data_IF_313852891474
#
_entry.id   IF_313852891474
#
_cell.length_a   1.000
_cell.length_b   1.000
_cell.length_c   1.000
_cell.angle_alpha   90.00
_cell.angle_beta   90.00
_cell.angle_gamma   90.00
#
_symmetry.space_group_name_H-M   'P 1'
#
loop_
_entity.id
_entity.type
_entity.pdbx_description
1 polymer ?
#
# COMPACT_ATOMS: atom_id res chain seq x y z
N UNK A 1 77.33 -25.09 11.58
CA UNK A 1 77.21 -23.55 11.19
C UNK A 1 76.57 -22.98 12.30
N UNK A 2 77.23 -22.13 13.11
CA UNK A 2 76.75 -21.42 14.31
C UNK A 2 76.55 -19.56 13.92
N UNK A 3 75.66 -18.76 14.11
CA UNK A 3 75.41 -18.02 13.94
C UNK A 3 74.69 -16.80 14.62
N UNK A 4 75.23 -15.96 15.42
CA UNK A 4 74.62 -14.69 16.09
C UNK A 4 75.41 -14.15 15.92
N UNK A 5 75.58 -12.91 15.48
CA UNK A 5 75.44 -11.52 16.33
C UNK A 5 74.71 -10.49 15.83
N UNK A 6 73.73 -10.05 16.31
CA UNK A 6 73.43 -8.50 16.44
C UNK A 6 74.69 -7.26 16.85
N UNK A 7 74.11 -6.43 16.13
CA UNK A 7 74.08 -4.95 16.90
C UNK A 7 73.45 -4.11 16.35
N UNK A 8 72.57 -3.09 16.99
CA UNK A 8 71.90 -1.61 16.65
C UNK A 8 73.34 -0.62 16.47
N UNK A 9 73.41 0.79 16.53
CA UNK A 9 72.12 1.31 17.43
C UNK A 9 71.67 2.87 16.41
N UNK A 10 70.75 3.72 16.45
CA UNK A 10 70.92 4.97 16.61
C UNK A 10 69.28 5.76 16.61
N UNK A 11 68.86 6.95 17.18
CA UNK A 11 68.83 6.96 18.79
C UNK A 11 67.60 8.31 18.33
N UNK A 12 67.03 8.61 19.63
CA UNK A 12 66.34 9.60 20.26
C UNK A 12 65.35 10.50 19.69
N UNK A 13 64.33 11.11 20.84
CA UNK A 13 64.10 11.94 20.20
C UNK A 13 62.59 12.21 21.61
N UNK A 14 62.56 12.33 23.10
CA UNK A 14 62.01 12.03 23.76
C UNK A 14 60.68 13.59 24.08
N UNK A 15 59.93 13.87 24.37
CA UNK A 15 59.03 14.93 24.72
C UNK A 15 59.31 16.10 25.56
N UNK A 16 58.69 17.51 25.92
CA UNK A 16 57.59 17.52 26.95
C UNK A 16 56.58 18.39 26.58
N UNK A 17 55.50 18.12 27.94
CA UNK A 17 55.03 19.15 28.35
C UNK A 17 53.25 20.30 28.21
N UNK A 18 52.52 19.48 28.63
CA UNK A 18 51.66 20.22 29.08
C UNK A 18 51.08 22.14 28.96
N UNK A 19 50.07 22.74 29.41
CA UNK A 19 49.30 22.93 30.54
C UNK A 19 47.52 22.98 30.05
N UNK A 20 46.72 22.12 31.05
CA UNK A 20 45.04 23.02 30.62
C UNK A 20 45.25 24.15 31.60
N UNK A 21 43.84 24.61 31.29
CA UNK A 21 43.05 25.08 32.13
C UNK A 21 41.44 24.38 31.94
N UNK A 22 41.10 24.38 32.45
CA UNK A 22 39.56 24.40 33.62
C UNK A 22 38.30 24.13 32.69
N UNK A 23 37.52 22.71 32.82
CA UNK A 23 36.01 22.71 32.63
C UNK A 23 35.17 23.41 33.63
N UNK A 24 34.58 24.43 32.93
CA UNK A 24 33.59 25.65 33.37
C UNK A 24 33.17 25.35 31.99
N UNK A 25 31.73 25.37 32.40
CA UNK A 25 30.31 25.90 31.99
C UNK A 25 29.58 24.37 30.76
N UNK A 26 29.02 23.75 30.93
CA UNK A 26 28.07 22.97 30.13
C UNK A 26 27.33 23.85 30.35
N UNK A 27 26.59 24.53 28.75
CA UNK A 27 25.45 25.05 28.62
C UNK A 27 25.60 24.58 27.25
N UNK A 28 24.90 23.40 26.95
CA UNK A 28 24.00 23.46 25.55
C UNK A 28 23.13 24.40 24.95
N UNK A 29 22.43 25.15 24.70
CA UNK A 29 21.23 25.99 24.54
C UNK A 29 20.07 25.61 25.21
N UNK A 30 19.57 27.04 25.93
CA UNK A 30 18.08 26.67 26.52
C UNK A 30 17.12 26.61 25.31
N UNK A 31 17.38 26.90 24.03
CA UNK A 31 16.49 26.56 23.10
C UNK A 31 16.03 24.82 22.71
N UNK A 32 15.82 24.22 23.49
CA UNK A 32 15.50 23.33 23.39
C UNK A 32 14.74 22.53 24.42
N UNK A 33 14.45 23.58 25.35
CA UNK A 33 13.67 23.65 26.46
C UNK A 33 12.57 24.70 26.55
N UNK A 34 13.09 25.94 25.46
CA UNK A 34 12.06 27.08 25.36
C UNK A 34 11.33 26.67 24.24
N UNK A 35 11.19 25.72 22.92
CA UNK A 35 10.55 25.23 21.76
C UNK A 35 9.20 24.73 22.56
N UNK A 36 9.93 23.50 23.66
CA UNK A 36 8.81 22.92 23.97
C UNK A 36 7.64 23.52 24.80
N UNK A 37 8.09 24.82 25.69
CA UNK A 37 7.15 25.35 26.63
C UNK A 37 6.48 26.26 25.66
N UNK A 38 7.23 26.91 24.84
CA UNK A 38 6.51 28.13 23.71
C UNK A 38 5.31 26.88 23.35
N UNK A 39 5.58 25.92 22.24
CA UNK A 39 4.63 25.05 21.55
C UNK A 39 3.85 24.52 22.66
N UNK A 40 3.86 24.40 24.28
CA UNK A 40 2.94 24.02 25.23
C UNK A 40 2.08 25.57 25.27
N UNK A 41 2.45 26.66 25.19
CA UNK A 41 1.78 27.84 25.22
C UNK A 41 1.25 28.18 23.86
N UNK A 42 1.26 28.06 23.07
CA UNK A 42 0.82 28.12 22.06
C UNK A 42 -0.42 26.96 21.82
N UNK A 43 -0.38 25.59 22.23
CA UNK A 43 -1.68 25.10 22.31
C UNK A 43 -2.22 25.34 23.25
N UNK A 44 -2.12 26.05 24.53
CA UNK A 44 -2.98 26.57 24.97
C UNK A 44 -4.03 27.97 24.73
N UNK A 45 -2.95 28.71 24.22
CA UNK A 45 -3.52 30.01 23.64
C UNK A 45 -4.44 29.11 22.38
N UNK A 46 -4.06 28.44 21.50
CA UNK A 46 -5.17 28.08 20.24
C UNK A 46 -6.01 26.85 20.97
N UNK A 47 -6.63 26.25 22.23
CA UNK A 47 -7.45 25.74 22.76
C UNK A 47 -8.42 26.59 23.60
N UNK A 48 -7.69 28.22 24.21
CA UNK A 48 -8.57 29.50 24.99
C UNK A 48 -9.00 30.15 24.02
N UNK A 49 -8.53 30.42 22.33
CA UNK A 49 -9.25 31.25 21.23
C UNK A 49 -9.75 29.94 20.29
N UNK A 50 -10.23 28.69 20.84
CA UNK A 50 -10.87 27.59 20.46
C UNK A 50 -12.40 27.93 20.66
N UNK A 51 -13.40 28.25 19.59
CA UNK A 51 -14.73 28.34 19.65
C UNK A 51 -15.51 27.14 20.39
N UNK A 52 -16.18 27.41 22.30
CA UNK A 52 -16.61 26.30 23.01
C UNK A 52 -17.31 25.42 22.66
N UNK A 53 -18.36 25.23 21.15
CA UNK A 53 -18.75 24.04 20.86
C UNK A 53 -17.60 23.10 20.24
N UNK A 54 -16.31 23.89 20.24
CA UNK A 54 -15.46 22.27 19.28
C UNK A 54 -15.13 21.40 20.29
N UNK A 55 -14.92 21.25 21.43
CA UNK A 55 -15.27 20.46 22.40
C UNK A 55 -16.21 20.14 23.46
N UNK A 56 -17.66 20.21 23.10
CA UNK A 56 -18.26 19.39 24.05
C UNK A 56 -18.71 18.49 23.09
N UNK A 57 -19.05 17.20 23.47
CA UNK A 57 -19.71 15.75 23.39
C UNK A 57 -20.45 15.87 22.32
N UNK A 58 -20.49 16.82 21.94
CA UNK A 58 -21.86 16.73 20.77
C UNK A 58 -21.80 17.73 19.58
N UNK A 59 -20.16 18.51 19.34
CA UNK A 59 -20.45 18.83 17.99
C UNK A 59 -19.96 17.71 16.74
N UNK A 60 -21.21 17.60 16.12
CA UNK A 60 -20.94 16.77 14.68
C UNK A 60 -20.87 18.45 13.88
N UNK A 61 -19.46 18.52 12.68
CA UNK A 61 -19.37 19.26 11.75
C UNK A 61 -20.42 18.59 10.91
N UNK A 62 -21.75 19.24 10.99
CA UNK A 62 -22.73 18.71 9.87
C UNK A 62 -22.45 20.39 8.98
N UNK A 63 -23.01 20.47 7.98
CA UNK A 63 -23.10 21.44 6.73
C UNK A 63 -23.94 22.60 7.00
N UNK A 64 -23.63 23.65 6.90
CA UNK A 64 -25.04 24.95 7.55
C UNK A 64 -26.13 24.66 6.94
N UNK A 65 -26.82 24.06 7.89
CA UNK A 65 -28.66 24.50 8.13
C UNK A 65 -29.13 25.35 9.14
N UNK A 66 -29.14 26.34 8.63
CA UNK A 66 -30.05 27.30 9.20
C UNK A 66 -31.24 27.93 8.83
N UNK A 67 -32.39 26.91 9.90
CA UNK A 67 -33.59 27.47 9.29
C UNK A 67 -34.11 26.71 7.69
N UNK A 68 -33.56 25.44 7.21
CA UNK A 68 -34.26 24.76 6.33
C UNK A 68 -34.13 25.30 4.77
N UNK A 69 -33.27 26.31 4.61
CA UNK A 69 -32.59 26.86 3.39
C UNK A 69 -31.21 26.39 3.13
N UNK A 70 -30.35 25.76 2.46
CA UNK A 70 -29.56 25.72 2.18
C UNK A 70 -29.22 26.83 1.21
N UNK A 71 -28.33 27.55 1.34
CA UNK A 71 -27.82 28.52 0.49
C UNK A 71 -26.53 27.91 0.01
N UNK A 72 -26.75 26.82 -0.95
CA UNK A 72 -26.25 27.13 -2.32
C UNK A 72 -25.52 28.00 -2.63
N UNK A 73 -24.23 28.52 -2.57
CA UNK A 73 -23.73 29.51 -3.63
C UNK A 73 -23.80 29.46 -4.84
N UNK A 74 -24.07 29.95 -5.85
CA UNK A 74 -24.52 29.75 -7.38
C UNK A 74 -26.21 29.32 -7.64
N UNK A 75 -27.07 30.48 -7.71
CA UNK A 75 -28.44 30.55 -8.17
C UNK A 75 -29.40 29.26 -8.92
N UNK A 76 -30.30 28.54 -8.29
CA UNK A 76 -30.99 28.10 -8.77
C UNK A 76 -32.70 27.64 -7.79
N UNK A 77 -33.27 28.29 -7.88
CA UNK A 77 -34.64 27.52 -6.69
C UNK A 77 -35.40 26.15 -7.73
N UNK A 78 -35.15 25.27 -7.20
CA UNK A 78 -35.99 24.16 -7.90
C UNK A 78 -37.04 23.77 -6.48
N UNK A 79 -38.47 23.93 -6.88
CA UNK A 79 -39.46 23.82 -4.96
C UNK A 79 -39.74 22.20 -5.29
N UNK A 80 -40.59 22.04 -4.12
CA UNK A 80 -41.19 20.26 -4.05
C UNK A 80 -39.77 19.38 -3.71
N UNK A 81 -39.75 18.64 -2.75
CA UNK A 81 -39.81 17.55 -2.05
C UNK A 81 -40.28 16.87 -1.14
N UNK A 82 -41.32 16.36 -1.44
CA UNK A 82 -42.02 15.42 -0.14
C UNK A 82 -41.63 14.39 0.46
N UNK A 83 -41.12 14.80 1.76
CA UNK A 83 -40.19 14.06 2.20
C UNK A 83 -41.53 13.01 2.75
N UNK A 84 -41.57 11.54 2.40
CA UNK A 84 -42.34 10.28 2.78
C UNK A 84 -41.57 9.53 3.48
N UNK A 85 -41.81 9.19 4.64
CA UNK A 85 -41.28 8.40 5.45
C UNK A 85 -40.25 7.00 5.01
N UNK A 86 -38.66 7.68 5.38
CA UNK A 86 -37.71 6.73 4.72
C UNK A 86 -38.33 5.05 5.65
N UNK A 87 -38.37 4.29 4.93
CA UNK A 87 -38.50 2.81 5.35
C UNK A 87 -37.36 2.51 5.39
N UNK A 88 -36.17 1.93 5.71
CA UNK A 88 -34.89 1.35 5.60
C UNK A 88 -35.16 0.28 5.78
N UNK A 89 -35.42 -0.64 4.47
CA UNK A 89 -35.49 -1.68 4.52
C UNK A 89 -33.93 -2.74 4.32
N UNK A 90 -33.52 -3.05 5.93
CA UNK A 90 -32.28 -3.70 5.49
C UNK A 90 -32.44 -5.37 5.53
N UNK A 91 -32.61 -5.99 4.30
CA UNK A 91 -32.90 -7.24 4.26
C UNK A 91 -31.36 -8.15 4.20
N UNK A 92 -32.01 -8.73 5.38
CA UNK A 92 -30.77 -10.05 5.71
C UNK A 92 -29.66 -9.79 6.21
N UNK A 93 -28.67 -10.79 6.31
CA UNK A 93 -27.72 -10.80 7.55
C UNK A 93 -26.52 -10.33 5.87
N UNK A 94 -25.66 -9.47 6.66
CA UNK A 94 -24.71 -8.87 5.91
C UNK A 94 -23.74 -9.92 5.55
N UNK A 95 -24.39 -10.22 3.80
CA UNK A 95 -23.49 -11.60 2.95
C UNK A 95 -22.32 -10.42 3.24
N UNK A 96 -20.81 -11.25 3.06
CA UNK A 96 -19.57 -10.71 3.12
C UNK A 96 -19.74 -10.39 1.49
N UNK A 97 -19.57 -9.06 1.32
CA UNK A 97 -19.53 -8.13 0.16
C UNK A 97 -18.67 -9.62 -0.76
N UNK A 98 -19.57 -9.93 -2.08
CA UNK A 98 -19.18 -10.63 -2.95
C UNK A 98 -17.96 -9.97 -3.43
N UNK A 99 -17.22 -10.12 -3.91
CA UNK A 99 -16.09 -8.87 -4.17
C UNK A 99 -16.26 -9.99 -5.83
N UNK A 100 -16.61 -8.42 -6.41
CA UNK A 100 -16.94 -8.82 -7.58
C UNK A 100 -15.69 -9.34 -8.83
N UNK A 101 -15.74 -10.55 -9.49
CA UNK A 101 -14.67 -10.92 -10.02
C UNK A 101 -15.67 -11.61 -11.48
N UNK A 102 -15.05 -10.79 -12.57
CA UNK A 102 -15.86 -10.97 -13.67
C UNK A 102 -14.53 -11.41 -14.73
N UNK A 103 -15.01 -12.12 -15.84
CA UNK A 103 -14.72 -12.61 -17.23
C UNK A 103 -13.77 -11.37 -17.97
N UNK A 104 -12.78 -10.98 -18.28
CA UNK A 104 -12.23 -10.04 -19.18
C UNK A 104 -12.62 -10.56 -20.42
N UNK A 105 -13.13 -9.60 -21.50
CA UNK A 105 -13.67 -9.84 -23.26
C UNK A 105 -12.70 -10.18 -23.91
N UNK A 106 -12.75 -11.36 -24.83
CA UNK A 106 -11.40 -11.82 -25.26
C UNK A 106 -10.82 -11.01 -26.71
N UNK A 107 -12.35 -10.18 -26.70
CA UNK A 107 -11.96 -8.66 -28.14
C UNK A 107 -11.15 -8.08 -27.10
N UNK A 108 -11.16 -7.57 -25.98
CA UNK A 108 -9.57 -7.19 -25.55
C UNK A 108 -8.08 -7.25 -25.10
N UNK A 109 -8.39 -8.80 -25.01
CA UNK A 109 -7.11 -9.44 -24.92
C UNK A 109 -6.46 -9.12 -26.27
N UNK A 110 -7.22 -9.63 -27.36
CA UNK A 110 -6.86 -9.69 -28.59
C UNK A 110 -6.63 -8.23 -29.03
N UNK A 111 -7.10 -7.53 -28.43
CA UNK A 111 -6.74 -5.75 -29.41
C UNK A 111 -5.62 -5.24 -28.23
N UNK A 112 -4.84 -6.36 -27.02
CA UNK A 112 -4.37 -5.74 -26.29
C UNK A 112 -2.79 -6.15 -26.93
N UNK A 113 -3.35 -7.59 -27.46
CA UNK A 113 -1.85 -8.79 -27.90
C UNK A 113 -1.52 -7.89 -29.41
N UNK A 114 -2.49 -7.33 -30.37
CA UNK A 114 -2.04 -6.53 -31.55
C UNK A 114 -0.77 -5.38 -31.52
N UNK A 115 -0.91 -5.13 -30.09
CA UNK A 115 0.01 -3.96 -29.82
C UNK A 115 0.71 -4.05 -28.56
N UNK A 116 0.71 -5.16 -27.95
CA UNK A 116 2.06 -5.09 -26.95
C UNK A 116 3.12 -5.92 -27.96
N UNK A 117 4.42 -5.70 -27.18
CA UNK A 117 5.69 -6.07 -27.41
C UNK A 117 6.32 -6.21 -26.17
N UNK A 118 6.77 -7.50 -26.75
CA UNK A 118 7.73 -8.45 -25.28
C UNK A 118 8.68 -8.05 -25.25
N UNK A 119 8.92 -7.94 -24.16
CA UNK A 119 10.01 -7.47 -23.01
C UNK A 119 10.90 -8.80 -23.28
N UNK A 120 12.71 -8.82 -22.52
CA UNK A 120 13.72 -9.55 -22.74
C UNK A 120 13.04 -10.49 -21.91
N UNK A 121 12.36 -9.93 -21.01
CA UNK A 121 11.87 -11.19 -19.37
C UNK A 121 10.88 -11.97 -19.61
N UNK A 122 10.15 -11.82 -20.32
CA UNK A 122 8.79 -12.13 -20.85
C UNK A 122 8.53 -13.50 -21.00
N UNK A 123 9.45 -13.66 -22.00
CA UNK A 123 9.65 -15.55 -22.09
C UNK A 123 9.83 -15.99 -20.68
N UNK A 124 10.71 -16.00 -20.10
CA UNK A 124 10.86 -16.42 -18.48
C UNK A 124 10.34 -16.23 -17.80
N UNK A 125 9.14 -15.42 -17.95
CA UNK A 125 8.17 -15.06 -16.86
C UNK A 125 7.39 -15.92 -17.43
N UNK A 126 6.82 -16.29 -18.31
CA UNK A 126 5.75 -17.36 -19.31
C UNK A 126 5.91 -18.70 -18.84
N UNK A 127 7.43 -18.94 -18.79
CA UNK A 127 7.37 -19.96 -18.35
C UNK A 127 7.48 -20.96 -16.63
N UNK A 128 7.94 -19.24 -15.70
CA UNK A 128 7.96 -19.95 -14.53
C UNK A 128 6.44 -19.53 -14.25
N UNK A 129 5.65 -18.65 -14.80
CA UNK A 129 4.34 -18.83 -14.94
C UNK A 129 3.34 -20.75 -15.10
N UNK A 130 4.32 -20.96 -15.99
CA UNK A 130 3.12 -22.76 -16.32
C UNK A 130 3.96 -23.42 -14.73
N UNK A 131 5.56 -23.79 -14.89
CA UNK A 131 5.60 -24.59 -13.64
C UNK A 131 5.22 -23.68 -12.24
N UNK A 132 4.74 -22.89 -11.99
CA UNK A 132 4.75 -21.87 -9.93
C UNK A 132 3.00 -22.16 -10.18
N UNK A 133 2.39 -21.90 -11.57
CA UNK A 133 0.99 -21.50 -11.45
C UNK A 133 0.49 -20.25 -10.90
N UNK A 134 1.46 -19.49 -9.98
CA UNK A 134 1.47 -18.41 -9.43
C UNK A 134 2.78 -17.52 -9.72
N UNK A 135 2.23 -16.46 -10.44
CA UNK A 135 3.24 -14.66 -10.84
C UNK A 135 2.76 -13.72 -9.73
N UNK A 136 3.65 -13.25 -8.91
CA UNK A 136 3.82 -12.14 -8.98
C UNK A 136 4.61 -10.44 -9.60
N UNK A 137 4.08 -9.99 -10.44
CA UNK A 137 4.71 -8.38 -11.47
C UNK A 137 4.89 -7.04 -10.26
N UNK A 138 6.00 -7.03 -9.55
CA UNK A 138 6.43 -6.00 -9.35
C UNK A 138 7.26 -5.16 -10.41
N UNK A 139 6.99 -3.63 -9.99
CA UNK A 139 7.18 -2.41 -10.72
C UNK A 139 6.63 -1.07 -10.37
N UNK A 140 6.99 -0.25 -11.10
CA UNK A 140 6.66 0.88 -10.92
C UNK A 140 5.62 1.38 -11.14
N UNK A 141 4.53 2.31 -10.60
CA UNK A 141 3.24 3.12 -11.36
C UNK A 141 3.42 2.54 -12.91
N UNK A 142 2.40 2.87 -13.70
CA UNK A 142 2.41 2.45 -15.52
C UNK A 142 3.50 2.14 -15.87
N UNK A 143 3.70 1.15 -15.00
CA UNK A 143 5.06 0.41 -16.03
C UNK A 143 4.31 -0.47 -17.52
N UNK A 144 3.24 -0.92 -17.08
CA UNK A 144 2.40 -1.86 -18.07
C UNK A 144 2.39 -3.17 -17.43
N UNK A 145 2.37 -3.34 -15.89
CA UNK A 145 2.00 -4.64 -15.13
C UNK A 145 1.01 -5.39 -15.27
N UNK A 146 -0.35 -4.81 -15.72
CA UNK A 146 -1.18 -4.76 -15.50
C UNK A 146 -1.34 -5.62 -17.33
N UNK A 147 -1.12 -4.98 -18.33
CA UNK A 147 -1.07 -5.23 -19.34
C UNK A 147 -0.14 -6.81 -19.82
N UNK A 148 0.82 -6.72 -19.54
CA UNK A 148 1.78 -7.61 -19.20
C UNK A 148 1.14 -9.01 -18.36
N UNK A 149 0.32 -9.01 -17.56
CA UNK A 149 -0.31 -10.17 -16.71
C UNK A 149 -1.03 -10.55 -18.08
N UNK A 150 -2.25 -9.54 -18.24
CA UNK A 150 -3.20 -10.30 -19.62
C UNK A 150 -2.54 -10.81 -20.64
N UNK A 151 -1.28 -10.47 -20.99
CA UNK A 151 -0.80 -11.05 -22.06
C UNK A 151 0.00 -12.27 -21.74
N UNK A 152 0.59 -12.05 -20.46
CA UNK A 152 0.94 -13.80 -19.99
C UNK A 152 0.33 -15.16 -20.19
N UNK A 153 -1.19 -14.15 -19.56
CA UNK A 153 -2.28 -15.63 -19.46
C UNK A 153 -2.70 -15.81 -20.90
N UNK A 154 -3.03 -14.56 -21.73
CA UNK A 154 -3.12 -14.77 -22.73
C UNK A 154 -2.26 -16.00 -24.14
N UNK A 155 -0.96 -15.44 -23.61
CA UNK A 155 0.12 -16.09 -24.55
C UNK A 155 0.21 -18.13 -23.85
N UNK A 156 -0.59 -17.40 -22.41
CA UNK A 156 -0.75 -19.27 -21.94
C UNK A 156 -1.88 -20.11 -22.83
N UNK A 157 -2.34 -19.57 -23.31
CA UNK A 157 -3.25 -19.93 -24.19
C UNK A 157 -4.90 -20.90 -22.82
N UNK A 158 -5.03 -19.92 -21.71
CA UNK A 158 -6.28 -20.55 -21.25
C UNK A 158 -7.56 -20.18 -21.74
N UNK A 159 -8.15 -20.61 -20.88
CA UNK A 159 -9.56 -20.75 -21.64
C UNK A 159 -10.55 -19.45 -21.71
N UNK A 160 -10.17 -18.84 -20.21
CA UNK A 160 -10.80 -17.99 -19.66
C UNK A 160 -10.04 -17.25 -18.78
N UNK A 161 -9.91 -15.66 -18.96
CA UNK A 161 -8.94 -14.55 -17.86
C UNK A 161 -9.90 -13.68 -16.91
N UNK A 162 -9.95 -14.28 -15.79
CA UNK A 162 -10.88 -13.02 -14.55
C UNK A 162 -9.64 -12.35 -14.29
N UNK A 163 -10.84 -11.26 -14.02
CA UNK A 163 -10.01 -10.03 -12.55
C UNK A 163 -10.78 -10.17 -11.95
N UNK A 164 -10.22 -10.27 -10.91
CA UNK A 164 -9.84 -10.62 -9.39
C UNK A 164 -10.25 -9.30 -8.60
N UNK A 165 -11.19 -8.74 -7.73
CA UNK A 165 -11.13 -7.29 -7.17
C UNK A 165 -10.17 -7.26 -6.38
N UNK A 166 -9.38 -6.06 -6.75
CA UNK A 166 -8.37 -5.22 -5.58
C UNK A 166 -8.60 -5.38 -4.48
N UNK A 167 -9.93 -5.55 -3.47
CA UNK A 167 -10.19 -5.85 -2.11
C UNK A 167 -10.30 -7.09 -1.70
N UNK A 168 -9.51 -8.06 -2.27
CA UNK A 168 -9.52 -9.20 -1.90
C UNK A 168 -8.34 -9.34 -1.46
N UNK A 169 -8.42 -10.33 0.19
CA UNK A 169 -7.51 -9.86 1.30
C UNK A 169 -6.84 -10.66 0.26
N UNK A 170 -5.10 -10.87 1.26
CA UNK A 170 -4.35 -12.41 0.90
C UNK A 170 -4.63 -13.50 1.32
N UNK A 171 -5.27 -13.26 2.77
CA UNK A 171 -6.15 -14.81 3.58
C UNK A 171 -7.16 -15.20 2.55
N UNK A 172 -8.13 -14.79 1.51
CA UNK A 172 -8.93 -14.85 0.73
C UNK A 172 -8.70 -15.13 -0.72
N UNK A 173 -7.05 -15.24 -0.92
CA UNK A 173 -6.98 -15.19 -2.32
C UNK A 173 -7.52 -16.54 -2.37
N UNK A 174 -6.94 -17.55 -1.99
CA UNK A 174 -7.18 -19.40 -2.08
C UNK A 174 -8.63 -19.39 -2.17
N UNK A 175 -9.57 -18.90 -1.82
CA UNK A 175 -11.00 -19.21 -1.74
C UNK A 175 -11.46 -18.78 -2.82
N UNK A 176 -11.09 -17.74 -3.34
CA UNK A 176 -11.51 -17.09 -4.59
C UNK A 176 -11.10 -18.16 -5.85
N UNK A 177 -9.70 -18.45 -5.89
CA UNK A 177 -9.55 -19.52 -6.69
C UNK A 177 -10.32 -20.74 -7.39
N UNK A 178 -11.96 -20.47 -7.75
CA UNK A 178 -12.57 -22.14 -8.16
C UNK A 178 -12.81 -22.38 -9.18
N UNK A 179 -12.69 -21.32 -10.55
CA UNK A 179 -13.07 -21.71 -11.58
C UNK A 179 -11.31 -21.58 -12.42
N UNK A 180 -11.66 -22.68 -13.86
CA UNK A 180 -10.56 -23.07 -14.49
C UNK A 180 -10.01 -21.57 -14.86
N UNK A 181 -8.75 -21.55 -15.50
CA UNK A 181 -8.14 -20.55 -16.42
C UNK A 181 -7.43 -19.49 -15.85
N UNK A 182 -7.26 -18.07 -16.49
CA UNK A 182 -6.25 -17.69 -16.18
C UNK A 182 -6.88 -16.24 -14.75
N UNK A 183 -6.51 -15.53 -14.09
CA UNK A 183 -6.95 -15.38 -13.03
C UNK A 183 -5.77 -13.25 -12.82
N UNK A 184 -6.44 -12.99 -13.02
CA UNK A 184 -5.69 -11.39 -12.35
C UNK A 184 -6.11 -10.63 -11.09
N UNK A 185 -4.96 -10.32 -10.45
CA UNK A 185 -5.53 -9.60 -9.71
C UNK A 185 -4.88 -8.18 -9.57
N UNK A 186 -5.34 -7.10 -9.60
CA UNK A 186 -4.61 -5.56 -9.90
C UNK A 186 -4.56 -5.34 -8.38
N UNK A 187 -3.47 -4.66 -7.69
CA UNK A 187 -2.96 -3.54 -7.02
C UNK A 187 -3.78 -4.41 -5.82
N UNK A 188 -2.82 -5.68 -5.10
CA UNK A 188 -3.17 -6.21 -3.84
C UNK A 188 -2.67 -5.45 -2.72
N UNK A 189 -4.41 -5.19 -2.02
CA UNK A 189 -3.35 -4.05 -1.13
C UNK A 189 -2.88 -4.57 0.11
N UNK A 190 -1.61 -4.29 0.01
CA UNK A 190 -1.05 -4.47 1.46
C UNK A 190 -0.39 -3.64 1.83
N UNK A 191 -0.47 -3.96 3.86
CA UNK A 191 -0.71 -2.89 4.45
C UNK A 191 0.30 -3.79 5.72
N UNK A 192 1.50 -2.86 6.63
CA UNK A 192 1.35 -3.96 7.56
C UNK A 192 0.96 -4.57 8.27
N UNK A 193 -0.10 -4.77 8.74
CA UNK A 193 -1.12 -5.79 9.67
C UNK A 193 -1.87 -6.60 8.55
N UNK A 194 -1.32 -6.55 7.25
CA UNK A 194 -2.17 -7.21 5.80
C UNK A 194 -0.83 -7.78 4.89
N UNK A 195 0.17 -8.79 5.43
CA UNK A 195 1.36 -8.66 4.46
C UNK A 195 0.82 -9.79 3.70
N UNK A 196 1.33 -9.81 2.65
CA UNK A 196 1.74 -11.05 1.20
C UNK A 196 2.78 -11.98 1.78
N UNK A 197 2.09 -13.14 2.17
CA UNK A 197 2.79 -14.24 2.78
C UNK A 197 3.00 -15.39 2.15
N UNK A 198 4.23 -16.09 2.23
CA UNK A 198 4.21 -17.48 1.31
C UNK A 198 3.32 -18.50 1.76
N UNK A 199 2.98 -18.53 3.06
CA UNK A 199 1.32 -19.25 3.05
C UNK A 199 0.29 -19.12 2.17
N UNK A 200 0.66 -17.79 1.83
CA UNK A 200 -1.01 -17.58 0.84
C UNK A 200 -0.65 -17.56 -0.31
N UNK A 201 0.46 -17.37 -0.98
CA UNK A 201 1.00 -18.29 -2.39
C UNK A 201 0.65 -19.60 -2.51
N UNK A 202 1.27 -20.52 -1.32
CA UNK A 202 1.21 -21.27 -1.18
C UNK A 202 -0.19 -22.82 -1.18
N UNK A 203 -0.85 -21.57 -0.68
CA UNK A 203 -2.35 -21.78 -0.46
C UNK A 203 -3.60 -21.59 -1.85
N UNK A 204 -2.83 -20.56 -2.26
CA UNK A 204 -3.71 -20.51 -3.71
C UNK A 204 -2.69 -21.25 -4.90
N UNK A 205 -1.69 -21.46 -4.86
CA UNK A 205 -0.71 -22.04 -5.78
C UNK A 205 -1.51 -23.91 -5.65
N UNK A 206 -1.80 -24.42 -4.52
CA UNK A 206 -2.61 -25.68 -4.38
C UNK A 206 -3.67 -25.86 -4.94
N UNK A 207 -4.27 -24.37 -4.47
CA UNK A 207 -5.95 -24.56 -5.39
C UNK A 207 -6.15 -24.46 -6.37
N UNK A 208 -5.25 -23.66 -7.38
CA UNK A 208 -4.81 -23.42 -8.75
C UNK A 208 -4.49 -24.73 -9.16
N UNK A 209 -4.08 -25.79 -8.17
CA UNK A 209 -3.69 -27.06 -9.32
C UNK A 209 -5.00 -27.62 -9.35
N UNK A 210 -6.19 -27.95 -8.51
CA UNK A 210 -6.88 -29.09 -8.41
C UNK A 210 -7.83 -28.29 -9.39
N UNK A 211 -8.42 -26.62 -9.55
CA UNK A 211 -8.79 -26.55 -10.64
C UNK A 211 -8.50 -26.11 -11.84
N UNK A 212 -6.99 -26.52 -12.24
CA UNK A 212 -6.67 -26.19 -13.14
C UNK A 212 -6.26 -24.31 -14.00
N UNK A 213 -6.21 -23.55 -13.00
CA UNK A 213 -6.20 -22.07 -13.11
C UNK A 213 -4.46 -21.70 -13.25
N UNK A 214 -4.37 -20.38 -13.33
CA UNK A 214 -2.78 -19.66 -13.19
C UNK A 214 -3.46 -18.35 -12.41
N UNK A 215 -2.77 -17.70 -11.47
CA UNK A 215 -2.89 -16.35 -11.41
C UNK A 215 -1.76 -15.23 -11.83
N UNK A 216 -2.31 -14.39 -11.80
CA UNK A 216 -1.25 -13.53 -12.21
C UNK A 216 -1.63 -11.53 -11.03
N UNK A 217 -0.73 -11.64 -10.34
CA UNK A 217 -0.65 -10.62 -9.25
C UNK A 217 -0.02 -9.13 -9.40
#
# INVERSE_FOLDING_TARGET
MTGIPAPAPAADGTPPQDPRPDDEGTTPPDDEQEQPREARAAQRELVAHTPGFIFDEATSIGGSLVGGAQHGVSGGVARDVFMGRTEIHNYGPAASAAHASGQIPEAQLKALAAVFVDGPVFAAALERLREERVLVLAGAHASGRHAAALMLLHRLGVPAVHSLSAETSPAELGSRLTAPGGHVLRDLPLSRNRPLRDTHLYAARDQLRKVDGYLVV
#
